data_IF_703782134017
#
_entry.id   IF_703782134017
#
_cell.length_a   1.000
_cell.length_b   1.000
_cell.length_c   1.000
_cell.angle_alpha   90.00
_cell.angle_beta   90.00
_cell.angle_gamma   90.00
#
_symmetry.space_group_name_H-M   'P 1'
#
loop_
_entity.id
_entity.type
_entity.pdbx_description
1 polymer ?
#
# COMPACT_ATOMS: atom_id res chain seq x y z
N UNK A 1 13.66 2.65 4.59
CA UNK A 1 13.08 3.42 3.80
C UNK A 1 11.55 3.31 3.95
N UNK A 2 11.24 4.61 4.97
CA UNK A 2 9.99 4.88 5.44
C UNK A 2 8.82 4.94 4.64
N UNK A 3 8.22 4.20 4.82
CA UNK A 3 5.96 4.60 4.74
C UNK A 3 6.20 6.05 4.93
N UNK A 4 5.81 6.88 3.79
CA UNK A 4 5.89 8.18 3.69
C UNK A 4 4.53 8.43 4.19
N UNK A 5 4.37 9.10 5.11
CA UNK A 5 2.93 9.95 5.39
C UNK A 5 1.95 10.64 4.07
N UNK A 6 1.10 9.87 3.68
CA UNK A 6 0.48 9.95 2.42
C UNK A 6 0.22 11.80 2.31
N UNK A 7 -0.19 12.14 3.77
CA UNK A 7 -0.89 14.02 3.62
C UNK A 7 -0.38 14.79 3.38
N UNK A 8 1.22 14.88 3.32
CA UNK A 8 1.93 16.10 2.83
C UNK A 8 2.64 16.23 1.94
N UNK A 9 3.41 15.10 1.60
CA UNK A 9 4.47 14.99 0.32
C UNK A 9 3.60 14.57 -0.87
N UNK A 10 2.41 13.98 -1.41
CA UNK A 10 2.03 13.79 -2.65
C UNK A 10 1.72 15.44 -2.95
N UNK A 11 1.45 16.61 -1.86
CA UNK A 11 1.72 17.70 -2.87
C UNK A 11 2.87 18.42 -3.57
N UNK A 12 3.84 18.23 -2.81
CA UNK A 12 4.57 18.86 -3.69
C UNK A 12 5.14 18.10 -4.95
N UNK A 13 4.91 16.76 -5.24
CA UNK A 13 5.40 16.06 -5.76
C UNK A 13 4.37 16.29 -7.16
N UNK A 14 3.23 17.10 -7.43
CA UNK A 14 2.49 16.99 -8.22
C UNK A 14 2.41 18.58 -9.33
N UNK A 15 3.80 18.94 -8.67
CA UNK A 15 4.29 20.34 -9.53
C UNK A 15 3.31 21.48 -9.41
N UNK A 16 2.12 21.26 -8.55
CA UNK A 16 1.72 22.45 -8.06
C UNK A 16 2.01 23.58 -7.27
N UNK A 17 2.57 24.47 -7.65
CA UNK A 17 2.68 26.04 -6.90
C UNK A 17 1.63 25.52 -5.97
N UNK A 18 2.77 25.62 -4.60
CA UNK A 18 1.95 25.58 -3.32
C UNK A 18 1.15 27.05 -3.33
N UNK A 19 -0.28 26.42 -3.77
CA UNK A 19 -1.22 27.52 -3.45
C UNK A 19 -1.44 27.61 -1.55
N UNK A 20 -1.21 29.32 -1.52
CA UNK A 20 -0.95 29.59 -0.59
C UNK A 20 -2.08 28.84 0.79
N UNK A 21 -1.51 27.84 1.65
CA UNK A 21 -1.93 27.60 2.79
C UNK A 21 -3.42 27.66 2.74
N UNK A 22 -3.98 27.12 1.60
CA UNK A 22 -5.47 26.43 1.91
C UNK A 22 -5.56 25.97 2.95
N UNK A 23 -6.36 25.31 3.62
CA UNK A 23 -6.54 24.68 5.18
C UNK A 23 -6.14 23.36 4.49
N UNK A 24 -5.25 22.70 4.61
CA UNK A 24 -5.32 21.12 4.88
C UNK A 24 -6.19 20.52 5.52
N UNK A 25 -6.97 19.88 5.16
CA UNK A 25 -7.81 19.08 6.26
C UNK A 25 -6.90 18.05 6.26
N UNK A 26 -6.03 18.82 7.56
CA UNK A 26 -5.45 17.52 8.68
C UNK A 26 -6.43 16.82 9.06
N UNK A 27 -6.77 16.14 9.13
CA UNK A 27 -7.66 14.98 9.28
C UNK A 27 -7.17 14.53 10.91
N UNK A 28 -6.90 14.89 12.06
CA UNK A 28 -6.61 14.96 12.97
C UNK A 28 -7.72 13.41 13.46
N UNK A 29 -6.70 12.10 13.88
CA UNK A 29 -7.26 11.05 13.98
C UNK A 29 -8.13 10.07 13.27
N UNK A 30 -7.58 9.93 11.91
CA UNK A 30 -7.82 8.52 11.13
C UNK A 30 -7.11 7.42 11.96
N UNK A 31 -7.85 6.27 11.79
CA UNK A 31 -7.82 5.17 12.39
C UNK A 31 -6.61 3.98 10.90
N UNK A 32 -5.32 3.81 11.21
CA UNK A 32 -5.30 2.83 10.35
C UNK A 32 -5.36 1.48 10.00
N UNK A 33 -5.67 0.69 9.33
CA UNK A 33 -5.73 -0.91 9.06
C UNK A 33 -4.72 -1.26 9.70
N UNK A 34 -4.34 -2.53 9.84
CA UNK A 34 -3.69 -2.95 9.79
C UNK A 34 -2.97 -3.79 8.25
N UNK A 35 -1.76 -4.25 8.23
CA UNK A 35 -1.41 -4.63 6.33
C UNK A 35 -2.45 -5.44 6.13
N UNK A 36 -2.89 -6.53 6.75
CA UNK A 36 -3.35 -7.63 6.46
C UNK A 36 -4.74 -7.16 6.11
N UNK A 37 -5.30 -6.08 7.34
CA UNK A 37 -7.20 -5.36 6.62
C UNK A 37 -7.03 -4.94 5.56
N UNK A 38 -5.84 -4.03 5.68
CA UNK A 38 -6.02 -3.19 4.45
C UNK A 38 -5.73 -4.18 3.15
N UNK A 39 -5.23 -5.31 3.00
CA UNK A 39 -5.21 -5.98 1.59
C UNK A 39 -6.60 -6.65 1.88
N UNK A 40 -6.85 -6.84 2.55
CA UNK A 40 -8.34 -8.39 2.31
C UNK A 40 -9.20 -7.24 2.17
N UNK A 41 -9.24 -5.88 2.58
CA UNK A 41 -10.30 -4.82 1.98
C UNK A 41 -10.05 -4.77 0.29
N UNK A 42 -9.12 -4.11 0.13
CA UNK A 42 -8.37 -4.28 -1.46
C UNK A 42 -8.36 -4.97 -2.34
N UNK A 43 -8.38 -6.40 -1.77
CA UNK A 43 -8.62 -7.81 -2.95
C UNK A 43 -9.96 -7.60 -3.16
N UNK A 44 -11.10 -7.27 -2.53
CA UNK A 44 -12.30 -7.13 -3.36
C UNK A 44 -12.73 -5.95 -4.22
N UNK A 45 -11.11 -5.00 -4.85
CA UNK A 45 -11.23 -4.07 -5.54
C UNK A 45 -10.40 -4.06 -6.47
N UNK A 46 -10.25 -5.52 -6.71
CA UNK A 46 -9.14 -5.94 -7.80
C UNK A 46 -7.48 -5.53 -7.41
N UNK A 47 -7.66 -5.01 -6.19
CA UNK A 47 -5.86 -4.93 -6.00
C UNK A 47 -5.46 -6.47 -5.61
N UNK A 48 -4.17 -6.45 -6.61
CA UNK A 48 -3.83 -8.06 -7.34
C UNK A 48 -2.54 -8.40 -5.58
N UNK A 49 -2.97 -9.18 -5.08
CA UNK A 49 -1.60 -9.05 -3.97
C UNK A 49 -1.41 -10.72 -4.12
N UNK A 50 -0.09 -11.44 -3.70
CA UNK A 50 -0.04 -12.52 -3.51
C UNK A 50 0.31 -13.19 -2.67
N UNK A 51 -0.45 -15.09 -2.63
CA UNK A 51 -0.72 -15.29 -1.22
C UNK A 51 0.33 -15.09 -0.16
N UNK A 52 -0.32 -15.19 0.66
CA UNK A 52 0.00 -14.56 2.10
C UNK A 52 -0.56 -15.37 3.21
N UNK A 53 -0.22 -15.35 4.59
CA UNK A 53 -0.70 -16.27 5.81
C UNK A 53 -0.33 -15.14 7.16
N UNK A 54 -1.40 -15.16 7.65
CA UNK A 54 -1.24 -14.07 8.83
C UNK A 54 -1.08 -15.47 9.96
N UNK A 55 -0.19 -15.58 10.75
CA UNK A 55 -0.28 -16.56 11.95
C UNK A 55 0.36 -16.06 13.55
N UNK A 56 0.54 -16.81 13.68
CA UNK A 56 0.82 -16.36 15.70
C UNK A 56 1.93 -17.13 16.64
N UNK A 57 2.21 -18.13 15.80
CA UNK A 57 3.59 -19.21 16.55
C UNK A 57 4.58 -19.31 15.25
N UNK A 58 5.87 -19.64 15.97
CA UNK A 58 6.94 -19.80 14.99
C UNK A 58 7.00 -21.13 14.37
N UNK A 59 6.39 -21.91 14.49
CA UNK A 59 5.56 -23.44 14.15
C UNK A 59 4.76 -22.89 13.21
N UNK A 60 3.80 -22.26 12.99
CA UNK A 60 3.03 -22.09 12.05
C UNK A 60 3.60 -20.82 11.07
N UNK A 61 4.67 -20.24 11.52
CA UNK A 61 5.20 -19.14 10.61
C UNK A 61 6.36 -20.04 9.50
N UNK A 62 6.70 -21.00 10.04
CA UNK A 62 7.65 -22.14 8.82
C UNK A 62 6.70 -23.05 8.67
N UNK A 63 5.82 -23.06 8.72
CA UNK A 63 4.23 -24.19 7.76
C UNK A 63 4.06 -22.90 7.08
N UNK A 64 3.76 -21.87 6.73
CA UNK A 64 3.39 -20.82 6.11
C UNK A 64 4.54 -20.35 5.18
N UNK A 65 5.40 -20.57 5.44
CA UNK A 65 7.07 -20.48 4.50
C UNK A 65 6.98 -21.26 3.76
N UNK A 66 6.83 -22.93 3.93
CA UNK A 66 6.50 -23.81 2.74
C UNK A 66 5.65 -23.62 2.33
N UNK A 67 4.29 -22.88 2.37
CA UNK A 67 3.39 -23.00 1.65
C UNK A 67 3.09 -22.16 1.12
N UNK A 68 4.21 -20.82 0.99
CA UNK A 68 3.95 -19.57 -0.16
C UNK A 68 5.28 -19.85 -1.02
N UNK A 69 6.20 -20.83 -0.41
CA UNK A 69 7.28 -20.80 -1.26
C UNK A 69 8.68 -20.15 -0.81
N UNK A 70 9.72 -20.52 -0.48
CA UNK A 70 10.87 -19.41 0.20
C UNK A 70 11.47 -19.08 -1.50
N UNK A 71 12.20 -18.13 -1.09
CA UNK A 71 11.92 -16.97 0.37
C UNK A 71 11.10 -16.64 0.38
N UNK A 72 11.06 -16.18 1.72
CA UNK A 72 9.86 -15.37 2.08
C UNK A 72 9.80 -13.85 2.64
N UNK A 73 9.10 -13.00 3.02
CA UNK A 73 9.11 -12.09 3.76
C UNK A 73 8.04 -12.27 5.21
N UNK A 74 8.88 -11.80 5.85
CA UNK A 74 8.29 -11.78 7.59
C UNK A 74 8.14 -10.90 8.25
N UNK A 75 7.17 -10.18 8.72
CA UNK A 75 6.85 -8.66 9.30
C UNK A 75 5.64 -9.00 10.32
N UNK A 76 5.93 -8.02 11.39
CA UNK A 76 4.82 -7.98 11.93
C UNK A 76 3.61 -7.55 11.67
N UNK A 77 2.49 -7.70 12.34
CA UNK A 77 1.18 -7.48 11.70
C UNK A 77 0.29 -7.62 12.76
N UNK A 78 -0.61 -6.00 13.50
CA UNK A 78 -1.41 -5.81 13.96
C UNK A 78 -1.57 -4.07 13.84
N UNK A 79 -3.10 -3.73 14.88
CA UNK A 79 -3.32 -2.61 14.09
C UNK A 79 -2.89 -1.22 14.65
N UNK A 80 -1.92 -1.36 16.04
CA UNK A 80 -1.45 -0.32 16.19
C UNK A 80 0.01 -0.13 16.05
N UNK A 81 0.78 -0.98 15.32
CA UNK A 81 1.94 -1.06 14.69
C UNK A 81 2.24 -0.38 13.54
N UNK A 82 3.12 0.79 13.87
CA UNK A 82 3.43 1.90 12.74
C UNK A 82 4.73 1.70 12.47
N UNK A 83 5.85 2.12 11.52
CA UNK A 83 7.09 2.13 11.08
C UNK A 83 7.85 0.80 11.45
N UNK A 84 6.71 -0.11 10.54
CA UNK A 84 7.37 -1.85 11.44
C UNK A 84 8.73 -1.85 10.34
N UNK A 85 9.45 -1.12 9.46
CA UNK A 85 10.67 -1.08 8.73
C UNK A 85 11.64 -0.50 9.55
N UNK A 86 11.60 1.03 9.83
CA UNK A 86 12.41 1.73 10.82
C UNK A 86 12.55 0.91 12.46
N UNK A 87 11.45 0.30 12.55
CA UNK A 87 11.84 -0.38 14.00
C UNK A 87 12.23 -1.77 14.01
N UNK A 88 12.77 -2.25 12.78
CA UNK A 88 13.17 -3.61 12.35
C UNK A 88 12.10 -4.99 12.31
N UNK A 89 11.06 -4.53 12.10
CA UNK A 89 9.62 -5.43 12.25
C UNK A 89 9.71 -6.33 10.90
N UNK A 90 10.46 -6.13 9.98
CA UNK A 90 10.32 -6.50 9.11
C UNK A 90 11.43 -7.09 8.25
N UNK A 91 11.53 -8.57 7.94
CA UNK A 91 12.85 -8.96 7.45
C UNK A 91 12.57 -9.76 6.40
N UNK A 92 13.40 -9.91 5.61
CA UNK A 92 13.03 -9.60 4.37
C UNK A 92 14.14 -11.15 3.10
N UNK A 93 13.64 -11.73 2.20
CA UNK A 93 14.58 -12.52 1.63
C UNK A 93 15.04 -13.93 2.54
N UNK A 94 13.99 -14.07 3.08
CA UNK A 94 14.48 -15.74 4.32
C UNK A 94 14.03 -16.99 3.64
N UNK A 95 15.25 -17.57 3.53
CA UNK A 95 15.11 -18.84 2.70
C UNK A 95 15.44 -19.98 3.34
N UNK A 96 15.67 -19.84 4.41
CA UNK A 96 14.99 -20.91 5.34
C UNK A 96 14.12 -21.11 6.47
N UNK A 97 13.91 -22.04 7.02
CA UNK A 97 13.26 -22.29 8.68
C UNK A 97 14.35 -21.54 9.65
N UNK A 98 15.36 -22.19 9.82
CA UNK A 98 15.90 -21.72 10.85
C UNK A 98 16.43 -20.04 10.75
N UNK A 99 16.19 -19.05 9.89
CA UNK A 99 16.16 -17.52 9.13
C UNK A 99 14.55 -17.11 9.19
N UNK A 100 14.03 -18.24 9.29
CA UNK A 100 12.39 -17.33 9.73
C UNK A 100 12.44 -17.67 11.32
N UNK A 101 12.79 -18.39 12.24
CA UNK A 101 12.92 -18.78 13.56
C UNK A 101 13.94 -17.60 14.30
N UNK A 102 14.96 -17.25 13.52
CA UNK A 102 15.69 -15.75 13.97
C UNK A 102 15.25 -14.80 13.83
N UNK A 103 13.62 -14.49 12.81
CA UNK A 103 13.80 -13.78 12.24
C UNK A 103 11.88 -13.20 13.41
N UNK A 104 11.68 -14.31 13.75
CA UNK A 104 10.12 -14.62 14.52
C UNK A 104 10.90 -13.81 15.97
N UNK A 105 12.42 -14.22 16.70
CA UNK A 105 12.87 -14.18 17.44
C UNK A 105 13.14 -12.87 17.56
N UNK A 106 13.51 -11.97 16.48
CA UNK A 106 13.92 -10.65 16.83
C UNK A 106 13.21 -9.74 16.48
N UNK A 107 12.21 -10.11 15.78
CA UNK A 107 10.52 -9.20 15.88
C UNK A 107 10.14 -9.35 17.32
N UNK A 108 10.54 -10.53 17.91
CA UNK A 108 9.39 -10.51 19.70
C UNK A 108 10.16 -9.30 20.97
N UNK A 109 12.02 -9.48 20.33
CA UNK A 109 13.00 -8.90 21.20
C UNK A 109 12.46 -7.33 20.75
N UNK A 110 11.49 -6.48 19.53
CA UNK A 110 11.23 -5.34 19.68
C UNK A 110 10.28 -4.91 19.62
N UNK A 111 9.03 -5.81 20.05
CA UNK A 111 7.72 -6.02 20.19
C UNK A 111 7.37 -5.13 21.82
N UNK A 112 6.88 -4.05 21.58
CA UNK A 112 6.58 -3.05 22.32
C UNK A 112 5.16 -3.61 23.37
N UNK A 113 4.30 -3.43 24.46
CA UNK A 113 3.52 -3.45 25.41
C UNK A 113 2.19 -2.25 24.50
N UNK A 114 2.51 -1.51 24.04
CA UNK A 114 1.94 -0.75 23.01
C UNK A 114 1.63 -0.93 22.08
N UNK A 115 2.09 -2.02 21.30
CA UNK A 115 1.71 -2.66 19.80
C UNK A 115 0.38 -3.57 20.28
N UNK A 116 0.11 -4.15 21.06
CA UNK A 116 -1.23 -4.73 21.69
C UNK A 116 -0.36 -6.16 21.20
N UNK A 117 -1.41 -6.85 20.71
CA UNK A 117 -1.59 -8.43 19.93
C UNK A 117 -1.14 -8.22 18.41
N UNK A 118 0.31 -9.28 18.40
CA UNK A 118 0.91 -9.43 17.30
C UNK A 118 0.94 -9.89 16.90
N UNK A 119 0.80 -11.00 15.11
CA UNK A 119 0.85 -11.82 14.69
C UNK A 119 2.29 -11.45 13.52
N UNK A 120 2.32 -12.76 12.81
CA UNK A 120 3.22 -12.23 11.71
C UNK A 120 2.83 -12.56 10.51
N UNK A 121 2.70 -12.11 9.42
CA UNK A 121 2.47 -11.69 8.20
C UNK A 121 3.40 -12.23 7.41
N UNK A 122 3.26 -13.59 6.52
CA UNK A 122 4.01 -14.04 6.23
C UNK A 122 4.31 -14.45 4.75
N UNK A 123 5.36 -13.70 3.82
CA UNK A 123 4.55 -13.56 1.97
C UNK A 123 5.20 -13.95 1.22
N UNK A 124 5.61 -14.46 0.10
CA UNK A 124 6.73 -14.92 -0.70
C UNK A 124 7.38 -13.56 -1.29
N UNK A 125 8.71 -13.46 -1.13
CA UNK A 125 9.53 -12.70 -2.41
C UNK A 125 8.73 -12.68 -3.66
N UNK A 126 8.34 -11.11 -3.90
CA UNK A 126 8.21 -11.00 -5.11
C UNK A 126 9.18 -10.25 -5.65
N UNK A 127 9.18 -10.57 -6.72
CA UNK A 127 10.67 -10.72 -8.18
C UNK A 127 10.03 -9.69 -9.05
N UNK A 128 10.59 -8.50 -9.28
CA UNK A 128 10.56 -7.65 -10.50
C UNK A 128 11.57 -6.74 -10.48
N UNK A 129 11.17 -5.87 -11.79
CA UNK A 129 12.53 -5.16 -12.20
C UNK A 129 11.57 -3.08 -12.26
N UNK A 130 10.68 -3.33 -11.91
CA UNK A 130 9.40 -1.91 -12.00
C UNK A 130 8.47 -2.03 -10.76
N UNK A 131 8.28 -0.97 -10.45
CA UNK A 131 7.41 -0.57 -9.75
C UNK A 131 6.56 0.40 -9.70
N UNK A 132 5.34 -0.01 -9.78
CA UNK A 132 4.65 1.66 -9.81
C UNK A 132 3.61 1.64 -8.31
N UNK A 133 3.16 3.00 -8.17
CA UNK A 133 2.54 3.54 -6.94
C UNK A 133 1.30 3.53 -7.59
N UNK A 134 0.31 2.96 -6.61
CA UNK A 134 -1.15 3.54 -6.53
C UNK A 134 -1.78 3.59 -5.28
N UNK A 135 -3.00 4.77 -5.46
CA UNK A 135 -3.78 5.04 -4.39
C UNK A 135 -4.93 6.04 -4.76
N UNK A 136 -5.56 6.05 -2.94
CA UNK A 136 -6.54 7.17 -3.12
C UNK A 136 -6.46 8.25 -2.11
N UNK A 137 -7.07 9.34 -2.47
CA UNK A 137 -6.75 10.52 -1.58
C UNK A 137 -7.88 11.04 -1.98
N UNK A 138 -8.48 12.02 -0.42
CA UNK A 138 -9.73 12.56 -0.73
C UNK A 138 -9.54 14.22 -0.96
N UNK A 139 -9.29 14.91 -1.62
CA UNK A 139 -9.07 16.40 -1.85
C UNK A 139 -10.47 17.11 -1.52
N UNK A 140 -10.10 18.05 -0.58
CA UNK A 140 -11.01 19.23 -0.19
C UNK A 140 -11.88 19.74 -1.27
N UNK A 141 -11.07 19.69 -2.32
CA UNK A 141 -11.35 20.75 -3.24
C UNK A 141 -12.21 19.59 -4.56
N UNK A 142 -11.26 18.89 -4.81
CA UNK A 142 -11.76 17.91 -6.25
C UNK A 142 -12.39 16.44 -5.77
N UNK A 143 -12.63 16.73 -4.41
CA UNK A 143 -13.00 15.25 -3.81
C UNK A 143 -11.99 13.89 -3.95
N UNK A 144 -12.63 12.91 -4.17
CA UNK A 144 -11.67 11.61 -4.21
C UNK A 144 -11.03 11.43 -5.24
N UNK A 145 -9.79 11.17 -5.14
CA UNK A 145 -8.62 11.13 -6.66
C UNK A 145 -8.22 10.05 -6.53
N UNK A 146 -8.18 9.22 -7.76
CA UNK A 146 -7.08 7.64 -7.78
C UNK A 146 -6.06 8.60 -8.61
N UNK A 147 -4.59 7.99 -7.51
CA UNK A 147 -3.28 8.53 -7.86
C UNK A 147 -2.72 6.68 -8.47
N UNK A 148 -1.75 7.50 -9.80
CA UNK A 148 -0.77 6.06 -10.51
C UNK A 148 -0.11 6.78 -10.20
N UNK A 149 1.38 6.22 -10.43
CA UNK A 149 2.77 6.75 -11.07
C UNK A 149 3.83 5.89 -11.27
N UNK A 150 4.97 5.80 -11.18
CA UNK A 150 6.30 5.22 -11.33
C UNK A 150 6.76 5.25 -9.39
N UNK A 151 6.98 4.17 -9.63
CA UNK A 151 7.60 3.56 -8.24
C UNK A 151 9.15 3.46 -8.48
N UNK A 152 9.63 2.97 -7.13
CA UNK A 152 11.02 2.27 -6.34
C UNK A 152 11.66 3.99 -6.28
N UNK A 153 13.05 3.13 -5.56
CA UNK A 153 14.14 4.30 -4.97
C UNK A 153 14.09 5.59 -5.50
N UNK A 154 13.35 5.80 -6.85
CA UNK A 154 13.73 7.30 -7.15
C UNK A 154 12.40 7.82 -7.76
N UNK A 155 11.40 7.04 -7.29
CA UNK A 155 10.08 7.59 -7.15
C UNK A 155 9.47 8.99 -6.87
N UNK A 156 10.13 9.04 -5.36
CA UNK A 156 10.06 10.49 -5.18
C UNK A 156 10.78 11.49 -5.90
N UNK A 157 12.14 11.49 -6.13
CA UNK A 157 13.39 11.98 -7.04
C UNK A 157 12.37 12.65 -7.99
N UNK A 158 11.46 11.68 -9.10
CA UNK A 158 11.13 11.43 -10.15
C UNK A 158 9.52 12.67 -10.25
N UNK A 159 9.40 12.25 -9.24
CA UNK A 159 7.80 13.28 -8.98
C UNK A 159 6.67 12.40 -10.37
N UNK A 160 7.00 11.53 -10.87
CA UNK A 160 5.99 11.16 -12.50
C UNK A 160 5.05 10.60 -11.76
N UNK A 161 3.85 11.07 -11.06
CA UNK A 161 2.68 10.68 -10.96
C UNK A 161 1.05 11.55 -11.43
N UNK A 162 0.45 10.36 -11.75
CA UNK A 162 -1.14 11.55 -12.67
C UNK A 162 -2.08 10.91 -12.11
N UNK A 163 -3.12 11.71 -11.71
CA UNK A 163 -4.71 11.86 -10.74
C UNK A 163 -5.47 11.55 -11.66
N UNK A 164 -6.45 11.21 -11.64
CA UNK A 164 -7.99 10.69 -12.06
C UNK A 164 -9.14 10.73 -11.20
N UNK A 165 -9.94 12.16 -11.32
CA UNK A 165 -10.77 12.39 -10.68
C UNK A 165 -12.13 12.01 -10.75
N UNK A 166 -12.72 11.24 -9.23
CA UNK A 166 -13.38 9.57 -9.89
C UNK A 166 -14.85 10.73 -9.43
N UNK A 167 -15.61 10.15 -10.64
CA UNK A 167 -15.92 9.14 -11.00
C UNK A 167 -14.96 9.29 -12.71
N UNK A 168 -14.52 8.22 -12.93
CA UNK A 168 -13.71 8.05 -14.19
C UNK A 168 -14.02 6.46 -15.13
N UNK A 169 -13.67 6.82 -16.46
CA UNK A 169 -14.05 5.09 -16.73
C UNK A 169 -12.69 4.68 -17.33
N UNK A 170 -12.76 3.93 -18.39
CA UNK A 170 -11.20 3.35 -19.01
C UNK A 170 -10.77 4.17 -19.74
N UNK A 171 -11.35 4.94 -20.63
CA UNK A 171 -10.68 5.73 -21.55
C UNK A 171 -10.07 6.68 -20.72
N UNK A 172 -10.41 7.18 -19.53
CA UNK A 172 -9.79 7.99 -18.39
C UNK A 172 -8.52 7.59 -17.91
N UNK A 173 -8.25 6.59 -17.46
CA UNK A 173 -7.39 5.48 -17.02
C UNK A 173 -6.23 5.81 -18.63
N UNK A 174 -6.40 5.22 -19.35
CA UNK A 174 -5.76 5.45 -20.57
C UNK A 174 -5.15 6.68 -20.65
N UNK A 175 -5.95 8.07 -20.80
CA UNK A 175 -5.04 8.95 -21.06
C UNK A 175 -4.79 9.52 -19.88
N UNK A 176 -4.88 8.89 -18.57
CA UNK A 176 -4.47 9.67 -17.26
C UNK A 176 -2.27 8.61 -17.36
N UNK A 177 -2.35 7.55 -17.73
CA UNK A 177 -1.24 6.93 -18.13
C UNK A 177 -0.47 7.67 -19.14
N UNK A 178 -0.92 7.94 -19.60
CA UNK A 178 -0.25 8.92 -21.33
C UNK A 178 0.32 9.95 -20.62
N UNK A 179 -0.29 10.80 -19.14
CA UNK A 179 0.54 11.57 -19.19
C UNK A 179 1.73 11.23 -17.97
N UNK A 180 1.75 10.56 -17.70
CA UNK A 180 3.60 9.71 -16.95
C UNK A 180 4.51 10.15 -17.94
N UNK A 181 5.69 11.41 -17.48
CA UNK A 181 6.78 11.44 -18.30
C UNK A 181 7.57 10.18 -18.99
N UNK A 182 7.43 9.16 -17.87
CA UNK A 182 8.35 7.84 -18.33
C UNK A 182 7.91 6.73 -18.81
N UNK A 183 7.07 7.00 -19.78
CA UNK A 183 6.60 6.36 -20.84
C UNK A 183 7.19 4.72 -20.84
N UNK A 184 8.47 4.52 -21.08
CA UNK A 184 9.15 3.37 -21.19
C UNK A 184 9.38 2.77 -20.16
N UNK A 185 8.74 3.06 -19.18
CA UNK A 185 8.59 2.24 -17.92
C UNK A 185 7.30 1.83 -18.20
N UNK A 186 6.01 2.00 -18.82
CA UNK A 186 5.18 1.38 -19.12
C UNK A 186 4.95 0.59 -20.33
N UNK A 187 6.10 0.76 -21.08
CA UNK A 187 6.48 -0.26 -22.10
C UNK A 187 7.18 -1.77 -21.93
N UNK A 188 7.14 -2.40 -22.77
CA UNK A 188 8.76 -3.19 -23.22
C UNK A 188 9.67 -2.04 -22.73
N UNK A 189 10.68 -2.56 -22.25
CA UNK A 189 12.21 -2.07 -22.02
C UNK A 189 12.69 -3.07 -21.07
N UNK A 190 14.52 -2.84 -22.37
CA UNK A 190 15.78 -3.52 -21.71
C UNK A 190 15.09 -5.23 -21.63
N UNK A 191 13.99 -6.09 -22.33
CA UNK A 191 13.89 -7.58 -22.31
C UNK A 191 12.71 -7.39 -21.20
N UNK A 192 12.18 -6.53 -20.57
CA UNK A 192 11.21 -6.74 -19.86
C UNK A 192 9.81 -6.88 -20.43
N UNK A 193 9.13 -7.38 -20.28
CA UNK A 193 7.52 -7.49 -20.88
C UNK A 193 6.76 -6.09 -19.98
N UNK A 194 5.96 -5.27 -20.96
CA UNK A 194 5.30 -4.10 -20.67
C UNK A 194 4.46 -4.83 -19.25
N UNK A 195 3.97 -3.70 -18.49
CA UNK A 195 2.91 -3.91 -17.08
C UNK A 195 1.73 -4.36 -17.73
N UNK A 196 1.18 -5.48 -17.61
CA UNK A 196 -0.33 -5.51 -17.75
C UNK A 196 -1.22 -4.64 -17.79
N UNK A 197 -1.52 -4.29 -19.02
CA UNK A 197 -2.77 -2.75 -19.16
C UNK A 197 -3.85 -3.19 -18.64
N UNK A 198 -4.42 -4.21 -18.65
CA UNK A 198 -6.05 -4.70 -17.95
C UNK A 198 -5.81 -5.21 -16.51
N UNK A 199 -4.92 -5.35 -16.32
CA UNK A 199 -4.84 -5.31 -14.79
C UNK A 199 -4.36 -4.37 -14.17
N UNK A 200 -3.53 -3.30 -14.52
CA UNK A 200 -3.50 -1.96 -14.03
C UNK A 200 -4.72 -1.32 -14.10
N UNK A 201 -5.43 -0.93 -15.36
CA UNK A 201 -6.84 -0.23 -15.68
C UNK A 201 -7.59 -1.04 -14.53
N UNK A 202 -8.03 -2.41 -14.16
CA UNK A 202 -8.77 -3.03 -13.40
C UNK A 202 -8.63 -2.44 -12.16
N UNK A 203 -7.39 -2.68 -11.00
CA UNK A 203 -6.57 -1.97 -10.32
C UNK A 203 -7.43 -0.65 -10.31
N UNK A 204 -7.24 0.25 -11.20
CA UNK A 204 -7.43 2.02 -11.05
C UNK A 204 -8.68 2.05 -10.93
N UNK A 205 -9.70 0.87 -11.72
CA UNK A 205 -10.90 1.38 -11.80
C UNK A 205 -11.80 1.19 -10.38
N UNK A 206 -10.69 -0.40 -10.22
CA UNK A 206 -11.66 -1.02 -8.46
C UNK A 206 -11.48 0.09 -7.16
N UNK A 207 -9.97 0.90 -7.29
CA UNK A 207 -9.62 2.14 -6.40
C UNK A 207 -10.92 3.09 -6.32
N UNK A 208 -11.06 3.50 -8.02
CA UNK A 208 -11.97 4.42 -8.06
C UNK A 208 -13.60 4.01 -7.79
N UNK A 209 -14.40 2.75 -7.75
CA UNK A 209 -15.22 2.49 -6.58
C UNK A 209 -15.09 2.23 -5.49
N UNK A 210 -13.78 1.67 -5.15
CA UNK A 210 -13.63 1.66 -3.54
C UNK A 210 -13.83 3.46 -2.92
N UNK A 211 -13.66 4.30 -3.53
CA UNK A 211 -13.39 5.76 -3.34
C UNK A 211 -14.65 6.14 -3.48
N UNK A 212 -15.64 5.54 -4.40
CA UNK A 212 -17.32 6.19 -4.67
C UNK A 212 -18.36 5.24 -3.73
N UNK A 213 -17.55 4.01 -3.04
CA UNK A 213 -18.69 3.32 -1.92
C UNK A 213 -18.17 3.11 -0.69
N UNK A 214 -17.47 3.50 -0.27
CA UNK A 214 -16.36 3.49 0.99
C UNK A 214 -15.90 4.86 1.11
N UNK A 215 -17.62 5.86 1.93
CA UNK A 215 -17.02 7.27 2.15
C UNK A 215 -15.87 6.99 3.76
N UNK A 216 -15.84 6.31 4.56
CA UNK A 216 -15.31 6.05 5.62
C UNK A 216 -13.89 5.79 5.49
N UNK A 217 -13.24 5.42 4.07
CA UNK A 217 -11.96 5.36 3.81
C UNK A 217 -11.22 6.68 3.58
N UNK A 218 -10.37 7.02 4.12
CA UNK A 218 -9.97 8.55 3.88
C UNK A 218 -8.77 8.44 2.90
N UNK A 219 -7.73 7.46 3.10
CA UNK A 219 -6.76 7.60 2.34
C UNK A 219 -6.64 5.96 1.27
N UNK A 220 -5.81 5.42 0.64
CA UNK A 220 -5.10 4.28 0.05
C UNK A 220 -3.70 4.11 -0.36
N UNK A 221 -3.07 3.71 0.37
CA UNK A 221 -1.60 3.42 -0.28
C UNK A 221 -1.56 1.86 -0.55
N UNK A 222 -1.24 1.98 -1.96
CA UNK A 222 -0.27 0.51 -2.39
C UNK A 222 0.87 0.55 -3.18
N UNK A 223 2.00 0.51 -2.12
CA UNK A 223 3.47 1.02 -2.51
C UNK A 223 4.37 -0.40 -1.94
N UNK A 224 5.34 -0.73 -2.60
CA UNK A 224 4.88 -1.13 -4.17
C UNK A 224 3.85 -1.74 -5.01
N UNK A 225 3.90 -1.43 -5.68
CA UNK A 225 3.03 -2.65 -7.16
C UNK A 225 4.22 -3.07 -7.82
N UNK A 226 4.49 -3.85 -7.65
CA UNK A 226 5.71 -4.52 -8.48
C UNK A 226 4.96 -5.02 -10.05
N UNK A 227 5.51 -4.87 -10.82
CA UNK A 227 5.62 -5.75 -12.05
C UNK A 227 6.88 -6.74 -12.53
N UNK A 228 6.12 -7.84 -12.63
CA UNK A 228 6.70 -9.10 -12.69
C UNK A 228 7.38 -9.62 -14.08
N UNK A 229 7.88 -10.22 -14.45
CA UNK A 229 8.58 -10.56 -15.47
C UNK A 229 7.97 -11.31 -16.63
N UNK A 230 6.47 -11.88 -16.16
CA UNK A 230 5.37 -12.13 -17.00
C UNK A 230 4.92 -10.66 -17.26
N UNK A 231 4.88 -9.33 -16.78
CA UNK A 231 3.93 -8.62 -16.86
C UNK A 231 3.06 -8.37 -15.79
N UNK A 232 2.81 -9.35 -15.50
CA UNK A 232 1.59 -9.38 -14.43
C UNK A 232 2.43 -8.07 -12.95
N UNK A 233 1.21 -7.73 -12.35
CA UNK A 233 1.37 -6.82 -11.52
C UNK A 233 0.90 -7.73 -9.91
N UNK A 234 1.71 -7.15 -8.85
CA UNK A 234 1.75 -7.64 -7.91
C UNK A 234 1.92 -6.63 -6.63
N UNK A 235 0.68 -6.00 -6.07
CA UNK A 235 1.04 -5.50 -4.77
C UNK A 235 1.33 -6.29 -3.35
N UNK A 236 2.98 -5.53 -2.68
CA UNK A 236 3.53 -6.12 -1.73
C UNK A 236 3.03 -5.26 -0.55
N UNK A 237 2.73 -4.46 -0.44
CA UNK A 237 2.46 -3.73 0.69
C UNK A 237 1.06 -2.68 0.22
N UNK A 238 -0.13 -2.67 1.67
CA UNK A 238 -0.95 -1.66 1.40
C UNK A 238 -1.11 -1.14 3.04
N UNK A 239 -1.86 0.33 2.63
CA UNK A 239 -2.21 1.00 3.99
C UNK A 239 -3.78 1.35 3.39
N UNK A 240 -4.65 1.11 4.42
CA UNK A 240 -5.97 2.09 4.16
C UNK A 240 -6.17 2.53 5.65
N UNK A 241 -6.13 4.07 5.79
CA UNK A 241 -6.84 5.09 6.22
C UNK A 241 -7.65 5.18 6.26
N UNK A 242 -8.74 5.13 7.81
CA UNK A 242 -10.22 5.63 7.61
C UNK A 242 -10.13 6.78 8.82
N UNK A 243 -11.62 7.61 7.96
CA UNK A 243 -12.09 8.40 9.06
C UNK A 243 -12.84 8.14 10.21
N UNK A 244 -11.97 8.61 11.36
CA UNK A 244 -12.40 8.81 12.76
C UNK A 244 -14.16 8.14 12.51
N UNK A 245 -14.93 7.63 13.26
CA UNK A 245 -16.06 7.24 13.33
C UNK A 245 -16.68 8.17 14.37
N UNK A 246 -17.27 9.19 13.60
CA UNK A 246 -18.16 10.11 14.46
C UNK A 246 -19.40 9.76 15.59
N UNK A 247 -19.65 8.28 15.29
CA UNK A 247 -21.12 7.71 15.75
C UNK A 247 -19.77 7.32 17.71
N UNK A 248 -18.97 7.18 18.16
CA UNK A 248 -18.43 6.48 19.53
C UNK A 248 -18.28 7.75 20.32
N UNK A 249 -18.12 9.11 20.30
CA UNK A 249 -18.12 9.97 21.14
C UNK A 249 -19.30 10.97 21.66
N UNK A 250 -20.75 9.90 21.21
CA UNK A 250 -21.99 10.66 21.47
C UNK A 250 -22.81 10.38 23.23
N UNK A 251 -21.85 9.12 23.59
CA UNK A 251 -22.19 9.19 24.87
C UNK A 251 -21.36 8.92 26.00
N UNK A 252 -20.66 10.52 25.90
CA UNK A 252 -20.33 11.02 27.23
C UNK A 252 -20.70 12.46 27.51
N UNK A 253 -22.35 12.24 27.53
CA UNK A 253 -22.59 13.48 28.68
C UNK A 253 -22.49 13.33 29.82
N UNK A 254 -21.85 14.11 30.90
CA UNK A 254 -21.85 13.51 32.38
C UNK A 254 -23.23 14.17 32.96
N UNK A 255 -24.20 13.91 33.56
CA UNK A 255 -25.44 13.49 35.11
C UNK A 255 -24.76 14.26 35.47
#
# INVERSE_FOLDING_TARGET
MGCLHVGEEWRVLAGVEPLRRTTVVNVPNTETLSEASSKELLRHFAVPFAPERVVTSVEDAITAAHEVGFPVALKASGDTIAHKTERGLVHLGLGSDDAVRRAVADINERIRPEDGTVSYLVAPMVKGNRELIAGVVRDATFGPLVMVGIGGVLAEALGDVTFLRVPFGESDVDRALKRLTHQALLGSYRGDVAPDAGQLRSLLLGLGSLALSRHDVASVDVNPLIVRGDGSLVAVDALVELFPNEGATANAMPR
#
